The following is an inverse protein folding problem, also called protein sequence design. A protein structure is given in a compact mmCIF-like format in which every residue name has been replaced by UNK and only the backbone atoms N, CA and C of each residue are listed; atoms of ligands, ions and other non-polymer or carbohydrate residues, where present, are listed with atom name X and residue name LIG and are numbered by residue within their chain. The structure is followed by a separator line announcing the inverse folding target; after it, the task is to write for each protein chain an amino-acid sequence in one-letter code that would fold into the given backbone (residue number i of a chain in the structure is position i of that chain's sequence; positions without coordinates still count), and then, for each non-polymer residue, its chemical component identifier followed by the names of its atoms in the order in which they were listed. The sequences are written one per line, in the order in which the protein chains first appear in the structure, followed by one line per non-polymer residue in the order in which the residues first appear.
data_IF_816590742205
#
_entry.id   IF_816590742205
#
_cell.length_a   1.000
_cell.length_b   1.000
_cell.length_c   1.000
_cell.angle_alpha   90.00
_cell.angle_beta   90.00
_cell.angle_gamma   90.00
#
_symmetry.space_group_name_H-M   'P 1'
#
loop_
_entity.id
_entity.type
_entity.pdbx_description
1 polymer ?
#
# COMPACT_ATOMS: atom_id res chain seq x y z
N UNK A 1 -12.52 10.57 4.25
CA UNK A 1 -11.41 10.70 5.46
C UNK A 1 -10.55 11.70 6.22
N UNK A 2 -11.68 11.49 7.74
CA UNK A 2 -11.55 12.09 8.24
C UNK A 2 -10.29 12.16 9.13
N UNK A 3 -9.88 12.69 10.09
CA UNK A 3 -9.47 12.64 11.63
C UNK A 3 -9.26 12.70 12.81
N UNK A 4 -9.03 12.25 13.83
CA UNK A 4 -9.42 12.38 15.22
C UNK A 4 -8.52 13.92 15.63
N UNK A 5 -8.94 14.84 16.25
CA UNK A 5 -8.47 15.85 17.10
C UNK A 5 -9.00 15.32 18.72
N UNK A 6 -7.71 15.40 19.34
CA UNK A 6 -8.11 15.18 20.91
C UNK A 6 -8.71 13.91 20.82
N UNK A 7 -8.29 12.82 20.54
CA UNK A 7 -9.17 11.66 20.81
C UNK A 7 -10.97 11.71 20.24
N UNK A 8 -11.34 12.96 19.42
CA UNK A 8 -12.57 13.02 18.52
C UNK A 8 -12.50 12.65 17.35
N UNK A 9 -13.93 12.09 16.80
CA UNK A 9 -13.56 11.77 15.55
C UNK A 9 -14.10 13.28 14.55
N UNK A 10 -13.69 13.93 13.37
CA UNK A 10 -14.17 14.36 12.70
C UNK A 10 -14.15 14.77 11.64
N UNK A 11 -14.98 14.50 10.41
CA UNK A 11 -14.95 13.90 8.95
C UNK A 11 -14.48 15.45 8.50
N UNK A 12 -13.08 15.62 8.62
CA UNK A 12 -12.74 16.77 7.43
C UNK A 12 -11.62 16.02 6.73
N UNK A 13 -12.20 16.31 5.65
CA UNK A 13 -11.04 15.64 4.52
C UNK A 13 -9.66 16.66 4.58
N UNK A 14 -8.70 15.99 3.71
CA UNK A 14 -7.16 16.73 3.82
C UNK A 14 -7.50 18.63 3.33
N UNK A 15 -6.53 19.11 3.43
CA UNK A 15 -6.72 20.41 2.68
C UNK A 15 -5.93 20.25 1.68
N UNK A 16 -6.51 21.08 0.32
CA UNK A 16 -5.54 21.59 -0.89
C UNK A 16 -4.60 22.86 -0.14
N UNK A 17 -3.47 22.91 -0.79
CA UNK A 17 -2.91 24.06 -0.57
C UNK A 17 -3.27 25.34 -1.69
N UNK A 18 -3.22 26.52 -1.25
CA UNK A 18 -3.79 27.34 -1.98
C UNK A 18 -3.48 27.68 -3.55
N UNK A 19 -2.61 26.58 -3.92
CA UNK A 19 -2.58 26.72 -5.45
C UNK A 19 -3.24 25.48 -6.25
N UNK A 20 -3.58 24.52 -5.11
CA UNK A 20 -4.10 23.37 -5.52
C UNK A 20 -4.08 22.09 -5.65
N UNK A 21 -2.67 22.09 -5.09
CA UNK A 21 -1.76 20.75 -4.46
C UNK A 21 -2.50 20.12 -3.48
N UNK A 22 -2.52 19.12 -3.64
CA UNK A 22 -2.59 17.75 -2.67
C UNK A 22 -1.57 17.24 -2.08
N UNK A 23 -1.72 17.48 -0.69
CA UNK A 23 -0.80 17.55 0.63
C UNK A 23 -1.16 16.18 1.89
N UNK A 24 -0.21 15.42 1.61
CA UNK A 24 -0.35 14.23 2.57
C UNK A 24 0.12 13.98 4.01
N UNK A 25 -0.54 14.31 4.89
CA UNK A 25 -0.12 13.90 6.32
C UNK A 25 0.90 12.68 6.53
N UNK A 26 2.09 12.90 6.99
CA UNK A 26 2.42 11.70 7.49
C UNK A 26 2.31 10.83 8.51
N UNK A 27 2.59 9.62 8.36
CA UNK A 27 2.54 8.23 10.01
C UNK A 27 3.10 9.50 10.77
N UNK A 28 2.20 9.15 12.00
CA UNK A 28 2.78 9.70 13.55
C UNK A 28 2.87 8.20 14.70
N UNK A 29 2.68 6.99 14.09
CA UNK A 29 2.95 5.61 14.76
C UNK A 29 4.32 4.82 13.87
N UNK A 30 5.54 5.08 14.79
CA UNK A 30 6.71 4.52 14.18
C UNK A 30 7.65 3.56 15.36
N UNK A 31 6.89 2.83 15.65
CA UNK A 31 7.95 2.05 16.82
C UNK A 31 8.14 0.97 15.65
N UNK A 32 9.07 -0.29 16.07
CA UNK A 32 9.36 -1.23 15.15
C UNK A 32 9.37 -2.78 15.72
N UNK A 33 8.92 -3.56 15.11
CA UNK A 33 9.12 -5.21 15.33
C UNK A 33 10.41 -5.11 15.29
N UNK A 34 11.34 -5.93 16.08
CA UNK A 34 12.84 -6.18 16.08
C UNK A 34 12.43 -8.07 16.32
N UNK A 35 13.87 -8.76 16.00
CA UNK A 35 13.34 -9.82 16.37
C UNK A 35 13.99 -10.41 17.99
N UNK A 36 14.62 -9.17 18.57
CA UNK A 36 14.79 -8.76 19.95
C UNK A 36 14.44 -8.32 20.75
N UNK A 37 13.12 -7.25 20.43
CA UNK A 37 12.52 -6.00 21.06
C UNK A 37 13.30 -5.00 21.07
N UNK A 38 14.45 -4.69 20.43
CA UNK A 38 15.27 -3.57 21.13
C UNK A 38 14.48 -2.85 19.94
N UNK A 39 14.57 -1.14 19.89
CA UNK A 39 14.02 -0.44 19.09
C UNK A 39 14.86 -0.57 17.86
N UNK A 40 13.72 0.35 17.14
CA UNK A 40 14.24 0.39 15.55
C UNK A 40 14.60 1.37 15.46
N UNK A 41 14.97 1.98 14.32
CA UNK A 41 15.39 3.35 13.63
C UNK A 41 14.64 4.34 14.27
N UNK A 42 13.27 3.97 14.81
CA UNK A 42 12.89 5.94 15.06
C UNK A 42 11.61 4.81 16.52
N UNK A 43 11.13 5.41 17.15
CA UNK A 43 9.96 4.99 18.38
C UNK A 43 10.82 4.52 19.30
N UNK A 44 10.21 3.83 20.30
CA UNK A 44 10.52 3.04 21.77
C UNK A 44 10.86 1.22 21.32
N UNK A 45 11.52 0.60 22.02
CA UNK A 45 11.54 -0.46 22.11
C UNK A 45 10.41 -1.62 22.31
N UNK A 46 10.58 -2.28 22.61
CA UNK A 46 9.28 -3.83 23.51
C UNK A 46 8.83 -4.45 22.47
N UNK A 47 8.98 -4.58 21.24
CA UNK A 47 7.94 -4.69 20.09
C UNK A 47 9.12 -6.44 19.77
N UNK A 48 8.74 -7.29 20.25
CA UNK A 48 9.83 -8.95 19.48
C UNK A 48 8.81 -9.33 18.82
N UNK A 49 9.57 -9.42 17.88
CA UNK A 49 8.80 -10.54 17.08
C UNK A 49 8.25 -11.77 17.66
N UNK A 50 7.08 -12.24 18.13
CA UNK A 50 6.48 -13.23 18.38
C UNK A 50 5.11 -13.98 17.49
N UNK A 51 5.36 -15.20 17.64
CA UNK A 51 4.42 -15.68 16.74
C UNK A 51 2.50 -14.77 17.49
N UNK A 52 1.65 -14.58 17.08
CA UNK A 52 0.21 -14.48 17.36
C UNK A 52 0.37 -13.16 18.44
N UNK A 53 1.50 -12.52 18.58
CA UNK A 53 1.40 -11.30 19.43
C UNK A 53 0.26 -10.07 18.43
N UNK A 54 0.85 -10.45 17.23
CA UNK A 54 0.61 -9.49 16.29
C UNK A 54 -0.92 -9.25 15.52
N UNK A 55 -1.24 -7.82 15.18
CA UNK A 55 -2.74 -8.05 14.32
C UNK A 55 -2.54 -7.21 13.37
N UNK A 56 -3.02 -6.57 12.47
CA UNK A 56 -2.81 -6.49 11.08
C UNK A 56 -4.10 -5.42 10.20
N UNK A 57 -4.52 -4.25 10.60
CA UNK A 57 -5.79 -4.02 10.18
C UNK A 57 -5.50 -3.35 8.69
N UNK A 58 -6.33 -4.02 7.42
CA UNK A 58 -5.92 -3.64 6.04
C UNK A 58 -7.31 -3.04 5.84
N UNK A 59 -7.27 -2.18 4.64
CA UNK A 59 -8.27 -2.27 3.51
C UNK A 59 -7.52 -3.09 2.12
N UNK A 60 -8.22 -3.57 1.35
CA UNK A 60 -7.98 -4.27 0.31
C UNK A 60 -7.75 -3.74 -0.52
N UNK A 61 -8.67 -2.37 -1.20
CA UNK A 61 -8.46 -0.93 -1.84
C UNK A 61 -7.57 -0.34 -1.50
N UNK A 62 -6.82 -0.07 -0.11
CA UNK A 62 -5.61 0.78 -0.22
C UNK A 62 -4.12 0.44 -0.64
N UNK A 63 -3.06 0.95 -1.94
CA UNK A 63 -2.04 0.39 -2.08
C UNK A 63 -1.07 0.33 -0.98
N UNK A 64 -0.67 1.11 -0.18
CA UNK A 64 0.05 1.46 1.68
C UNK A 64 -0.16 0.09 1.70
N UNK A 65 -1.68 -0.42 2.03
CA UNK A 65 -1.68 -1.58 2.79
C UNK A 65 -1.73 -2.76 2.33
N UNK A 66 -2.08 -2.76 1.01
CA UNK A 66 -1.96 -4.00 0.04
C UNK A 66 -0.26 -4.37 -0.04
N UNK A 67 0.79 -3.48 -0.26
CA UNK A 67 2.33 -4.18 0.70
C UNK A 67 2.38 -4.45 1.31
N UNK A 68 2.06 -4.68 2.78
CA UNK A 68 1.81 -5.39 3.96
C UNK A 68 1.34 -6.66 3.68
N UNK A 69 0.39 -7.08 2.97
CA UNK A 69 -0.20 -7.98 3.08
C UNK A 69 0.45 -8.97 1.37
N UNK A 70 1.47 -8.18 0.53
CA UNK A 70 2.19 -9.10 0.11
C UNK A 70 3.54 -9.74 0.35
N UNK A 71 4.03 -8.80 1.60
CA UNK A 71 5.37 -9.20 2.46
C UNK A 71 4.78 -10.27 3.48
N UNK A 72 3.36 -9.84 4.35
CA UNK A 72 2.55 -11.14 4.77
C UNK A 72 3.25 -12.33 4.13
N UNK A 73 2.70 -12.28 2.91
CA UNK A 73 2.61 -13.74 2.22
C UNK A 73 3.78 -14.32 1.30
N UNK A 74 4.58 -13.64 1.17
CA UNK A 74 5.77 -14.01 0.74
C UNK A 74 6.99 -14.34 1.93
N UNK A 75 7.48 -14.14 3.06
CA UNK A 75 7.72 -13.93 4.33
C UNK A 75 6.71 -15.04 4.67
N UNK A 76 6.10 -15.68 4.20
CA UNK A 76 5.23 -16.90 5.58
C UNK A 76 4.84 -16.31 6.71
N UNK A 77 4.05 -15.26 6.68
CA UNK A 77 3.82 -14.68 7.95
C UNK A 77 2.43 -14.78 8.15
N UNK A 78 1.62 -15.93 7.68
CA UNK A 78 0.41 -15.71 7.60
C UNK A 78 -0.21 -16.55 9.01
N UNK A 79 0.27 -17.30 9.66
CA UNK A 79 0.24 -18.22 10.40
C UNK A 79 0.47 -16.98 11.94
N UNK A 80 1.09 -16.23 11.83
CA UNK A 80 1.95 -15.44 12.76
C UNK A 80 1.32 -13.78 13.09
N UNK A 81 1.03 -13.83 12.09
CA UNK A 81 0.00 -12.40 12.11
C UNK A 81 -1.37 -12.51 11.50
N UNK A 82 -2.55 -12.38 12.55
CA UNK A 82 -4.18 -12.24 12.08
C UNK A 82 -3.95 -11.13 11.36
N UNK A 83 -5.30 -10.69 10.69
CA UNK A 83 -5.57 -9.58 9.48
C UNK A 83 -7.07 -9.33 9.61
N UNK A 84 -7.24 -8.31 9.98
CA UNK A 84 -9.00 -7.91 9.72
C UNK A 84 -8.99 -7.05 8.71
N UNK A 85 -9.64 -6.97 7.88
CA UNK A 85 -10.56 -6.09 6.44
C UNK A 85 -11.34 -4.87 6.49
N UNK A 86 -10.58 -4.00 6.76
CA UNK A 86 -11.94 -2.98 6.91
C UNK A 86 -13.16 -2.76 5.53
N UNK A 87 -14.22 -2.23 5.66
CA UNK A 87 -15.28 -2.36 4.44
C UNK A 87 -13.97 -1.02 3.37
N UNK A 88 -14.89 -1.67 2.24
CA UNK A 88 -13.89 -0.99 0.91
C UNK A 88 -14.73 0.34 0.68
N UNK A 89 -16.01 0.63 2.13
CA UNK A 89 -16.73 2.46 1.58
C UNK A 89 -15.94 2.89 3.03
N UNK A 90 -15.29 4.29 2.24
CA UNK A 90 -14.90 5.16 3.04
C UNK A 90 -15.82 6.17 3.22
N UNK A 91 -16.50 6.72 4.58
CA UNK A 91 -17.12 7.71 4.61
C UNK A 91 -16.98 8.80 5.55
N UNK A 92 -18.14 9.02 6.42
CA UNK A 92 -18.21 10.42 7.30
C UNK A 92 -17.40 9.69 8.63
N UNK A 93 -17.33 8.66 8.88
CA UNK A 93 -17.00 7.47 9.86
C UNK A 93 -15.49 6.99 9.43
N UNK A 94 -15.13 7.37 8.44
CA UNK A 94 -13.47 6.61 8.05
C UNK A 94 -13.65 5.39 7.56
N UNK A 95 -12.57 4.56 7.96
CA UNK A 95 -12.88 3.04 8.42
C UNK A 95 -13.55 2.32 8.69
N UNK A 96 -14.68 1.30 8.07
CA UNK A 96 -15.44 0.77 8.83
C UNK A 96 -15.18 -0.85 8.93
N UNK A 97 -16.05 -1.77 10.18
CA UNK A 97 -16.02 -2.72 10.21
C UNK A 97 -17.15 -3.59 9.58
N UNK A 98 -17.81 -2.84 8.72
CA UNK A 98 -19.12 -3.82 8.32
C UNK A 98 -19.10 -4.91 7.43
N UNK A 99 -19.25 -5.70 7.53
CA UNK A 99 -19.05 -7.00 7.43
C UNK A 99 -19.99 -6.80 5.71
N UNK A 100 -21.51 -6.19 5.76
CA UNK A 100 -22.54 -5.96 4.31
C UNK A 100 -21.48 -5.38 3.23
N UNK A 101 -20.03 -4.73 3.45
CA UNK A 101 -19.40 -4.20 2.75
C UNK A 101 -17.88 -4.90 2.31
N UNK A 102 -17.91 -6.12 2.74
CA UNK A 102 -17.06 -6.91 2.56
C UNK A 102 -15.89 -6.67 3.13
N UNK A 103 -15.96 -6.59 4.78
CA UNK A 103 -15.08 -6.58 5.95
C UNK A 103 -15.21 -7.60 6.79
N UNK A 104 -14.07 -7.82 6.99
CA UNK A 104 -14.08 -9.53 8.05
C UNK A 104 -14.77 -8.72 9.14
N UNK A 105 -15.08 -7.84 9.41
CA UNK A 105 -14.99 -7.05 10.87
C UNK A 105 -13.93 -6.82 11.43
N UNK A 106 -13.92 -6.24 13.00
CA UNK A 106 -12.69 -6.53 13.51
C UNK A 106 -12.68 -7.62 14.56
N UNK A 107 -11.49 -8.53 14.65
CA UNK A 107 -11.66 -9.72 15.28
C UNK A 107 -10.99 -9.62 15.93
N UNK A 108 -10.50 -8.88 17.14
CA UNK A 108 -10.15 -8.31 18.39
C UNK A 108 -11.29 -7.82 19.25
N UNK A 109 -12.08 -6.96 19.19
CA UNK A 109 -12.93 -6.31 20.02
C UNK A 109 -14.35 -5.95 19.24
N UNK A 110 -14.53 -6.34 18.20
CA UNK A 110 -15.75 -6.03 17.96
C UNK A 110 -15.85 -4.72 17.37
N UNK A 111 -14.95 -4.21 16.90
CA UNK A 111 -15.11 -2.38 16.73
C UNK A 111 -16.09 -2.07 15.90
N UNK A 112 -16.63 -1.23 15.72
CA UNK A 112 -17.32 -0.59 14.28
C UNK A 112 -16.56 0.26 13.49
N UNK A 113 -15.74 0.77 14.16
CA UNK A 113 -14.93 1.47 13.11
C UNK A 113 -13.11 2.40 13.29
N UNK A 114 -12.29 2.02 12.59
CA UNK A 114 -10.97 2.26 12.85
C UNK A 114 -10.49 3.01 13.62
N UNK A 115 -11.19 4.24 13.71
CA UNK A 115 -10.47 5.13 14.83
C UNK A 115 -10.95 4.77 16.45
N UNK A 116 -12.28 3.90 16.51
CA UNK A 116 -11.71 3.41 18.07
C UNK A 116 -10.66 2.80 18.04
N UNK A 117 -10.19 2.31 17.19
CA UNK A 117 -8.31 1.54 17.74
C UNK A 117 -7.32 2.44 17.82
N UNK A 118 -7.76 4.19 17.06
CA UNK A 118 -6.58 4.77 17.14
C UNK A 118 -6.88 5.34 18.59
N UNK A 119 -7.89 5.72 19.40
CA UNK A 119 -8.63 6.09 20.73
C UNK A 119 -8.22 5.23 21.66
N UNK A 120 -7.97 4.06 20.99
CA UNK A 120 -7.67 2.93 22.21
C UNK A 120 -6.29 2.73 22.63
N UNK A 121 -5.25 3.12 21.04
CA UNK A 121 -3.92 3.24 21.43
C UNK A 121 -3.81 4.55 22.39
N UNK A 122 -4.54 6.11 22.20
CA UNK A 122 -4.32 6.86 23.01
C UNK A 122 -5.60 8.12 22.87
N UNK A 123 -5.97 8.07 24.12
CA UNK A 123 -7.27 8.93 23.74
C UNK A 123 -7.28 10.49 23.63
N UNK A 124 -5.97 10.70 23.64
CA UNK A 124 -6.10 12.13 22.97
C UNK A 124 -5.45 12.41 21.15
N UNK A 125 -5.05 10.93 20.90
CA UNK A 125 -4.41 11.02 19.42
C UNK A 125 -4.88 12.35 18.46
N UNK A 126 -4.23 12.86 17.93
CA UNK A 126 -4.52 14.20 16.68
C UNK A 126 -3.78 13.92 15.04
N UNK A 127 -4.68 12.99 14.63
CA UNK A 127 -3.95 12.53 13.34
C UNK A 127 -5.36 12.06 12.31
N UNK A 128 -4.11 11.66 11.33
CA UNK A 128 -5.18 10.44 10.57
C UNK A 128 -4.99 9.23 10.56
N UNK A 129 -6.59 8.48 10.56
CA UNK A 129 -6.66 7.11 10.71
C UNK A 129 -6.61 6.34 9.65
N UNK A 130 -5.18 5.91 9.41
CA UNK A 130 -4.95 5.27 8.35
C UNK A 130 -4.89 3.69 8.30
N UNK A 131 -4.90 3.11 6.87
CA UNK A 131 -4.35 1.91 6.83
C UNK A 131 -3.21 1.45 6.18
N UNK A 132 -2.12 0.69 6.42
CA UNK A 132 -1.99 0.00 7.09
C UNK A 132 -1.93 0.02 9.08
N UNK A 133 -2.60 -0.75 9.82
CA UNK A 133 -2.47 -0.85 11.19
C UNK A 133 -1.64 -1.81 11.77
N UNK A 134 -0.35 -1.76 12.01
CA UNK A 134 -0.20 -3.00 13.00
C UNK A 134 0.14 -2.75 14.28
N UNK A 135 -0.96 -3.80 14.52
CA UNK A 135 -1.49 -3.37 16.51
C UNK A 135 -0.68 -4.54 17.30
N UNK A 136 -0.53 -4.21 18.49
CA UNK A 136 0.79 -5.12 19.38
C UNK A 136 -0.75 -5.61 20.37
N UNK A 137 -1.44 -7.05 20.24
CA UNK A 137 -2.18 -7.72 21.33
C UNK A 137 -1.48 -7.37 22.82
N UNK A 138 -0.61 -7.49 22.77
CA UNK A 138 0.02 -7.73 24.53
C UNK A 138 0.18 -6.40 25.06
N UNK A 139 0.69 -5.36 24.34
CA UNK A 139 0.62 -4.07 25.05
C UNK A 139 -0.65 -3.02 24.80
N UNK A 140 -1.53 -3.47 23.84
CA UNK A 140 -2.61 -2.68 23.24
C UNK A 140 -2.51 -1.70 22.59
N UNK A 141 -1.52 -1.59 21.97
CA UNK A 141 -1.00 -0.12 21.27
C UNK A 141 -0.58 -0.09 19.41
N UNK A 142 -0.42 0.76 18.72
CA UNK A 142 -0.16 0.80 17.67
C UNK A 142 1.29 0.39 17.51
N UNK A 143 1.72 -0.34 16.93
CA UNK A 143 3.24 -0.49 16.11
C UNK A 143 3.66 0.74 15.70
N UNK A 144 3.04 0.82 14.01
CA UNK A 144 3.30 1.49 13.43
C UNK A 144 2.12 1.73 12.11
N UNK A 145 1.70 2.76 11.73
CA UNK A 145 1.12 3.03 10.84
C UNK A 145 1.80 3.16 9.44
N UNK A 146 2.74 3.18 9.23
CA UNK A 146 3.69 3.67 8.16
C UNK A 146 4.12 2.35 7.48
N UNK A 147 3.43 2.25 6.46
CA UNK A 147 3.68 0.87 5.19
C UNK A 147 4.79 0.54 4.89
N UNK A 148 5.70 1.23 4.71
CA UNK A 148 7.30 1.53 4.29
C UNK A 148 7.99 0.75 5.18
N UNK A 149 7.76 1.06 6.60
CA UNK A 149 8.35 0.56 7.59
C UNK A 149 8.11 -0.78 8.07
N UNK A 150 6.50 -1.29 8.11
CA UNK A 150 6.42 -2.04 7.97
C UNK A 150 6.75 -3.75 7.65
N UNK A 151 6.47 -3.07 6.22
CA UNK A 151 7.33 -4.21 5.25
C UNK A 151 8.66 -4.43 5.62
N UNK A 152 9.70 -3.42 5.79
CA UNK A 152 10.67 -3.84 6.52
C UNK A 152 11.44 -4.74 7.84
N UNK A 153 9.97 -4.44 8.71
CA UNK A 153 10.04 -5.35 9.98
C UNK A 153 9.37 -6.48 8.89
N UNK A 154 9.07 -7.10 8.24
CA UNK A 154 8.28 -8.33 7.95
C UNK A 154 9.32 -8.74 7.33
N UNK A 155 9.92 -8.03 6.19
CA UNK A 155 11.41 -8.85 5.74
C UNK A 155 12.37 -9.14 6.45
N UNK A 156 12.74 -8.88 7.68
CA UNK A 156 13.88 -9.15 9.04
C UNK A 156 13.36 -10.20 10.34
N UNK A 157 12.13 -9.61 10.87
CA UNK A 157 11.94 -9.47 12.10
C UNK A 157 11.65 -10.84 12.57
N UNK A 158 10.71 -11.28 11.59
CA UNK A 158 10.39 -13.05 11.78
C UNK A 158 11.22 -14.16 11.02
N UNK A 159 12.47 -14.25 10.73
CA UNK A 159 13.13 -14.84 10.34
C UNK A 159 12.87 -16.42 10.69
N UNK A 160 13.76 -15.75 11.79
CA UNK A 160 14.20 -16.51 13.54
C UNK A 160 12.87 -17.51 13.36
N UNK A 161 11.69 -17.16 13.17
CA UNK A 161 10.24 -18.04 13.60
C UNK A 161 9.80 -18.83 11.96
N UNK A 162 9.89 -18.25 11.05
CA UNK A 162 8.94 -18.80 9.67
C UNK A 162 10.27 -19.87 9.15
N UNK A 163 11.71 -19.62 9.39
CA UNK A 163 13.33 -19.91 8.40
C UNK A 163 12.84 -19.67 6.96
N UNK A 164 11.84 -18.41 7.16
CA UNK A 164 11.89 -17.76 5.65
C UNK A 164 13.31 -16.69 5.47
N UNK A 165 14.16 -17.05 4.75
CA UNK A 165 15.59 -15.84 4.71
C UNK A 165 15.46 -15.47 3.50
N UNK A 166 13.87 -15.22 2.58
CA UNK A 166 13.75 -14.28 1.28
C UNK A 166 14.29 -12.37 1.76
N UNK A 167 14.94 -11.76 1.39
CA UNK A 167 15.30 -10.39 1.47
C UNK A 167 14.77 -9.10 0.38
N UNK A 168 13.58 -8.80 0.20
CA UNK A 168 13.45 -7.76 -0.44
C UNK A 168 14.12 -6.51 -0.56
N UNK A 169 15.24 -6.58 1.04
CA UNK A 169 15.94 -5.28 0.56
C UNK A 169 17.09 -5.35 0.97
N UNK A 170 18.07 -6.31 0.42
CA UNK A 170 19.23 -7.03 0.27
C UNK A 170 20.21 -5.49 0.61
N UNK A 171 21.13 -5.78 1.00
CA UNK A 171 22.55 -4.92 1.84
C UNK A 171 22.83 -4.05 0.58
N UNK A 172 23.22 -5.04 -0.54
CA UNK A 172 23.65 -4.89 -2.05
C UNK A 172 23.14 -3.37 -2.84
N UNK A 173 22.07 -3.88 -2.59
CA UNK A 173 20.91 -3.22 -3.49
C UNK A 173 20.12 -1.98 -2.73
N UNK A 174 20.37 -2.08 -1.70
CA UNK A 174 19.64 -0.98 -0.75
C UNK A 174 19.92 0.71 -1.53
N UNK A 175 20.82 1.12 -1.96
CA UNK A 175 21.07 2.44 -2.28
C UNK A 175 20.23 2.38 -3.68
N UNK A 176 20.30 1.44 -4.44
CA UNK A 176 19.15 1.94 -5.57
C UNK A 176 17.97 1.27 -5.36
N UNK A 177 17.38 0.29 -4.51
CA UNK A 177 16.21 0.66 -4.06
C UNK A 177 15.60 1.95 -3.82
N UNK A 178 16.47 2.75 -2.56
CA UNK A 178 15.85 3.86 -1.76
C UNK A 178 16.01 4.80 -2.91
N UNK A 179 16.83 5.09 -4.03
CA UNK A 179 17.03 6.28 -5.11
C UNK A 179 15.62 5.83 -6.10
N UNK A 180 14.89 4.76 -6.25
CA UNK A 180 14.40 4.62 -7.04
C UNK A 180 12.74 4.56 -6.25
N UNK A 181 13.06 4.51 -5.14
CA UNK A 181 11.85 4.76 -4.24
C UNK A 181 11.56 6.00 -3.45
N UNK A 182 12.43 6.63 -3.78
CA UNK A 182 12.52 8.50 -3.85
C UNK A 182 12.00 9.20 -5.10
N UNK A 183 12.08 8.55 -5.80
CA UNK A 183 11.91 8.59 -7.14
C UNK A 183 10.31 8.53 -7.76
N UNK A 184 9.85 7.01 -7.37
CA UNK A 184 8.67 6.89 -7.81
C UNK A 184 7.46 6.94 -6.86
N UNK A 185 8.03 7.28 -6.07
CA UNK A 185 6.94 7.73 -4.28
C UNK A 185 6.07 9.13 -5.33
N UNK A 186 6.90 10.12 -5.16
CA UNK A 186 6.31 11.55 -5.41
C UNK A 186 5.17 11.59 -6.98
N UNK A 187 6.46 10.86 -7.64
CA UNK A 187 5.89 10.55 -9.14
C UNK A 187 4.66 9.88 -9.55
N UNK A 188 4.77 8.51 -9.28
CA UNK A 188 3.56 7.91 -9.61
C UNK A 188 2.68 7.38 -8.14
N UNK A 189 3.47 6.80 -7.23
CA UNK A 189 2.19 6.21 -6.12
C UNK A 189 1.68 7.56 -5.30
N UNK A 190 2.19 8.74 -5.29
CA UNK A 190 1.44 9.70 -4.54
C UNK A 190 0.78 10.78 -5.94
N UNK A 191 1.64 10.54 -7.24
CA UNK A 191 1.41 11.26 -8.45
C UNK A 191 0.18 11.19 -8.53
N UNK A 192 -0.92 9.74 -8.77
CA UNK A 192 -2.25 9.59 -9.10
C UNK A 192 -2.87 10.06 -8.17
N UNK A 193 -2.50 10.22 -6.83
CA UNK A 193 -3.63 11.31 -5.99
C UNK A 193 -3.21 12.66 -6.23
N UNK A 194 -2.16 13.35 -6.38
CA UNK A 194 -1.92 14.78 -6.83
C UNK A 194 -2.50 14.72 -8.69
N UNK A 195 -2.74 14.23 -9.11
CA UNK A 195 -3.96 14.44 -10.23
C UNK A 195 -5.11 14.42 -9.72
N UNK A 196 -5.99 13.45 -9.53
CA UNK A 196 -6.67 12.61 -8.93
C UNK A 196 -7.59 13.80 -8.53
N UNK A 197 -7.04 14.41 -7.22
CA UNK A 197 -7.55 15.37 -6.43
C UNK A 197 -7.14 16.69 -6.52
N UNK A 198 -6.00 17.00 -7.40
CA UNK A 198 -6.30 18.40 -7.86
C UNK A 198 -7.47 19.62 -8.20
N UNK A 199 -7.46 20.43 -7.97
CA UNK A 199 -8.16 21.09 -7.82
C UNK A 199 -8.64 22.85 -8.66
N UNK A 200 -7.14 22.77 -9.16
CA UNK A 200 -6.32 23.41 -10.13
C UNK A 200 -5.98 22.67 -11.32
N UNK A 201 -6.62 23.34 -12.67
CA UNK A 201 -5.77 22.44 -14.03
C UNK A 201 -4.56 22.72 -14.07
N UNK A 202 -3.62 23.57 -13.54
CA UNK A 202 -1.87 24.04 -13.69
C UNK A 202 -1.57 22.55 -12.90
N UNK A 203 -2.47 22.12 -11.40
CA UNK A 203 -1.97 21.03 -10.79
C UNK A 203 -2.10 19.73 -11.22
N UNK A 204 -3.04 19.60 -11.80
CA UNK A 204 -3.51 18.87 -12.60
C UNK A 204 -2.30 18.49 -13.84
N UNK A 205 -2.05 18.91 -14.70
CA UNK A 205 -1.22 19.06 -15.58
C UNK A 205 0.17 18.82 -14.92
N UNK A 206 0.63 19.64 -13.69
CA UNK A 206 1.85 18.97 -13.53
C UNK A 206 1.86 17.41 -12.60
N UNK A 207 1.05 17.51 -12.17
CA UNK A 207 1.13 15.76 -11.98
C UNK A 207 0.98 15.00 -12.89
N UNK A 208 -0.07 15.22 -13.75
CA UNK A 208 0.29 14.18 -14.73
C UNK A 208 1.32 14.13 -16.04
N UNK A 209 1.71 15.44 -16.46
CA UNK A 209 2.80 15.00 -16.60
C UNK A 209 3.97 14.13 -16.71
N UNK A 210 4.47 14.53 -14.93
CA UNK A 210 5.12 14.04 -14.04
C UNK A 210 4.75 12.55 -13.81
N UNK A 211 3.76 12.15 -13.64
CA UNK A 211 3.50 10.70 -13.84
C UNK A 211 3.62 9.60 -14.76
N UNK A 212 3.39 10.75 -16.11
CA UNK A 212 3.65 9.50 -17.70
C UNK A 212 5.08 9.85 -18.14
N UNK A 213 5.88 10.87 -17.39
CA UNK A 213 7.01 11.02 -17.54
C UNK A 213 7.84 9.99 -17.24
N UNK A 214 7.64 9.74 -16.09
CA UNK A 214 8.25 8.61 -14.63
C UNK A 214 7.56 7.16 -15.15
N UNK A 215 6.47 7.02 -15.71
CA UNK A 215 5.61 5.73 -16.63
C UNK A 215 6.94 5.59 -17.74
N UNK A 216 7.03 6.46 -18.69
CA UNK A 216 7.79 6.47 -19.99
C UNK A 216 9.53 5.96 -19.11
N UNK A 217 10.05 6.25 -18.28
CA UNK A 217 11.54 6.23 -17.48
C UNK A 217 11.22 4.71 -17.59
N UNK A 218 10.45 4.27 -16.46
CA UNK A 218 9.61 2.71 -15.75
C UNK A 218 9.78 1.77 -16.82
N UNK A 219 8.74 2.19 -17.81
CA UNK A 219 8.95 1.17 -19.76
C UNK A 219 10.07 0.97 -19.87
N UNK A 220 10.78 2.13 -20.15
CA UNK A 220 11.97 2.06 -20.58
C UNK A 220 13.17 0.74 -20.17
N UNK A 221 13.58 1.19 -18.70
CA UNK A 221 13.92 0.24 -17.64
C UNK A 221 14.21 -1.26 -17.78
N UNK A 222 12.76 -1.77 -17.28
CA UNK A 222 11.51 -2.85 -17.79
C UNK A 222 12.03 -3.58 -19.06
N UNK A 223 12.06 -2.57 -19.85
CA UNK A 223 12.43 -3.06 -21.50
C UNK A 223 13.80 -4.00 -21.24
N UNK A 224 14.72 -3.52 -20.75
CA UNK A 224 16.62 -3.72 -20.39
C UNK A 224 16.78 -4.70 -19.25
N UNK A 225 15.56 -4.81 -18.18
CA UNK A 225 15.90 -5.77 -16.75
C UNK A 225 14.37 -6.10 -16.58
N UNK A 226 14.65 -6.93 -15.97
CA UNK A 226 13.54 -8.09 -15.43
C UNK A 226 12.63 -7.40 -14.17
N UNK A 227 13.32 -6.66 -13.22
CA UNK A 227 12.58 -6.07 -12.16
C UNK A 227 13.47 -4.81 -12.13
N UNK A 228 13.25 -3.91 -10.99
CA UNK A 228 13.50 -2.67 -11.05
C UNK A 228 14.87 -2.36 -10.38
N UNK A 229 15.20 -3.24 -10.32
CA UNK A 229 16.57 -3.25 -9.44
C UNK A 229 17.45 -4.42 -10.19
N UNK A 230 17.36 -4.46 -11.49
CA UNK A 230 18.02 -5.44 -12.22
C UNK A 230 17.74 -7.17 -12.76
N UNK A 231 18.10 -7.63 -11.59
CA UNK A 231 17.83 -9.39 -12.07
C UNK A 231 17.23 -9.90 -10.57
N UNK A 232 17.35 -9.08 -9.83
CA UNK A 232 16.45 -9.01 -8.16
C UNK A 232 14.81 -8.78 -7.80
N UNK A 233 14.16 -8.99 -7.51
CA UNK A 233 12.85 -8.41 -6.88
C UNK A 233 12.80 -7.89 -5.53
N UNK A 234 12.88 -6.41 -5.67
CA UNK A 234 12.72 -5.49 -4.08
C UNK A 234 11.75 -5.10 -3.67
N UNK A 235 12.13 -4.67 -2.65
CA UNK A 235 10.91 -3.66 -1.49
C UNK A 235 10.14 -2.90 -2.89
N UNK A 236 11.03 -1.81 -4.08
CA UNK A 236 10.61 -0.84 -5.12
C UNK A 236 9.48 -1.32 -5.88
N UNK A 237 10.13 -2.75 -6.14
CA UNK A 237 8.98 -3.50 -7.49
C UNK A 237 7.71 -3.66 -6.38
N UNK A 238 7.20 -4.23 -5.44
CA UNK A 238 5.99 -4.33 -4.55
C UNK A 238 5.67 -2.69 -4.39
N UNK A 239 6.58 -1.69 -4.11
CA UNK A 239 5.63 -0.26 -4.07
C UNK A 239 5.57 0.14 -5.31
N UNK A 240 5.76 -0.25 -6.24
CA UNK A 240 5.52 -0.12 -7.21
C UNK A 240 4.12 -0.62 -7.88
N UNK A 241 4.04 -2.18 -7.95
CA UNK A 241 2.89 -3.17 -8.11
C UNK A 241 1.83 -2.71 -7.49
N UNK A 242 1.41 -2.41 -5.83
CA UNK A 242 0.84 -1.96 -5.30
C UNK A 242 -0.16 -0.97 -6.31
N UNK A 243 0.94 0.15 -6.97
CA UNK A 243 0.07 1.43 -7.37
C UNK A 243 -0.62 0.58 -8.94
N UNK A 244 0.59 0.22 -9.75
CA UNK A 244 -0.19 -0.18 -10.85
C UNK A 244 -1.30 -1.06 -11.09
N UNK A 245 -1.49 -2.09 -10.56
CA UNK A 245 -2.27 -3.11 -10.36
C UNK A 245 -3.78 -2.44 -10.53
N UNK A 246 -3.77 -0.92 -9.99
CA UNK A 246 -4.60 -0.06 -9.57
C UNK A 246 -5.24 0.59 -10.83
N UNK A 247 -4.10 0.91 -11.65
CA UNK A 247 -4.28 1.84 -12.13
C UNK A 247 -5.15 1.79 -13.53
N UNK A 248 -5.30 1.08 -14.31
CA UNK A 248 -6.59 0.20 -15.33
C UNK A 248 -7.78 0.91 -14.80
N UNK A 249 -8.17 0.09 -13.65
CA UNK A 249 -9.31 -0.67 -12.97
C UNK A 249 -9.92 0.69 -12.38
N UNK A 250 -9.19 1.90 -12.38
CA UNK A 250 -9.44 3.38 -11.19
C UNK A 250 -8.46 4.76 -11.86
N UNK A 251 -7.32 4.32 -11.67
CA UNK A 251 -6.06 5.63 -11.62
C UNK A 251 -6.63 6.57 -13.09
N UNK A 252 -6.99 5.38 -14.28
CA UNK A 252 -6.78 5.80 -15.76
C UNK A 252 -8.33 6.30 -15.54
N UNK A 253 -8.98 6.17 -15.11
CA UNK A 253 -10.43 6.80 -15.39
C UNK A 253 -10.94 7.76 -14.35
N UNK A 254 -10.91 7.46 -13.07
CA UNK A 254 -11.24 7.87 -11.89
C UNK A 254 -10.55 9.00 -11.48
N UNK A 255 -9.10 8.91 -11.60
CA UNK A 255 -7.89 10.35 -11.46
C UNK A 255 -7.44 10.88 -12.24
N UNK A 256 -8.23 10.76 -13.90
CA UNK A 256 -7.86 11.11 -15.08
C UNK A 256 -6.29 10.78 -15.58
N UNK A 257 -5.93 10.07 -15.05
CA UNK A 257 -4.10 9.94 -15.39
C UNK A 257 -5.20 8.67 -17.15
N UNK A 258 -5.20 9.58 -17.67
CA UNK A 258 -5.54 8.88 -19.12
C UNK A 258 -4.71 8.86 -20.49
N UNK A 259 -3.18 9.29 -20.71
CA UNK A 259 -2.44 9.73 -21.14
C UNK A 259 -2.77 7.91 -21.96
N UNK A 260 -2.48 7.09 -21.56
CA UNK A 260 -1.82 5.33 -21.87
C UNK A 260 -2.90 4.66 -20.86
N UNK A 261 -3.42 3.36 -21.48
CA UNK A 261 -3.83 2.72 -20.12
C UNK A 261 -2.06 1.75 -19.86
N UNK A 262 -2.01 1.33 -18.71
CA UNK A 262 -1.09 0.19 -18.79
C UNK A 262 -0.84 -0.84 -19.55
N UNK A 263 -1.92 -1.63 -19.92
CA UNK A 263 -2.05 -2.87 -20.86
C UNK A 263 -1.11 -1.72 -21.96
N UNK A 264 -1.04 -0.29 -22.43
CA UNK A 264 -0.87 -0.17 -23.53
C UNK A 264 0.88 0.36 -23.39
N UNK A 265 1.18 -0.05 -21.96
CA UNK A 265 2.87 -0.32 -21.99
C UNK A 265 3.38 -2.16 -22.18
N UNK A 266 4.49 -2.66 -23.27
CA UNK A 266 4.39 -4.04 -23.09
C UNK A 266 5.53 -4.08 -22.24
N UNK A 267 6.54 -3.36 -21.62
CA UNK A 267 7.00 -4.13 -20.53
C UNK A 267 6.68 -3.50 -18.94
N UNK A 268 5.86 -2.55 -18.58
CA UNK A 268 4.90 -2.45 -17.77
C UNK A 268 3.78 -3.70 -17.51
N UNK A 269 3.28 -4.11 -18.48
CA UNK A 269 2.18 -4.67 -18.58
C UNK A 269 2.72 -6.33 -18.40
N UNK A 270 4.10 -6.42 -18.83
CA UNK A 270 4.57 -7.93 -18.63
C UNK A 270 4.71 -7.87 -17.18
N UNK A 271 5.56 -6.67 -16.69
CA UNK A 271 5.98 -6.86 -15.20
C UNK A 271 4.82 -7.15 -14.41
N UNK A 272 3.82 -5.59 -14.14
CA UNK A 272 2.44 -6.68 -13.69
C UNK A 272 1.97 -7.65 -13.61
N UNK A 273 2.05 -8.33 -14.87
CA UNK A 273 1.45 -9.92 -14.88
C UNK A 273 2.43 -10.86 -14.37
N UNK A 274 3.88 -10.79 -14.13
CA UNK A 274 4.71 -11.55 -13.76
C UNK A 274 4.70 -11.42 -12.05
N UNK A 275 4.73 -10.34 -11.59
CA UNK A 275 4.36 -9.86 -10.16
C UNK A 275 3.28 -10.43 -9.59
N UNK A 276 2.10 -10.38 -10.44
CA UNK A 276 0.53 -10.55 -10.26
C UNK A 276 0.74 -12.56 -9.87
N UNK A 277 1.60 -12.75 -10.72
CA UNK A 277 1.62 -14.77 -10.76
C UNK A 277 2.49 -14.68 -9.58
N UNK A 278 3.40 -14.59 -8.91
CA UNK A 278 4.48 -14.65 -7.91
C UNK A 278 3.13 -15.71 -6.88
N UNK A 279 3.42 -16.52 -6.54
CA UNK A 279 2.92 -17.43 -5.82
C UNK A 279 2.25 -16.82 -4.27
N UNK A 280 1.11 -16.63 -4.49
CA UNK A 280 0.23 -16.17 -3.40
C UNK A 280 -0.21 -14.74 -3.25
N UNK A 281 0.15 -14.07 -4.41
CA UNK A 281 0.06 -12.59 -4.60
C UNK A 281 -1.01 -12.27 -5.52
N UNK A 282 -1.50 -13.10 -6.11
CA UNK A 282 -2.50 -13.14 -6.67
C UNK A 282 -4.21 -12.99 -5.75
N UNK A 283 -3.76 -13.75 -4.44
CA UNK A 283 -4.96 -13.37 -3.61
C UNK A 283 -4.73 -12.33 -2.68
N UNK A 284 -3.82 -11.67 -2.91
CA UNK A 284 -4.06 -10.03 -2.15
C UNK A 284 -4.80 -9.24 -2.89
N UNK A 285 -4.91 -9.63 -4.48
CA UNK A 285 -5.84 -8.56 -5.01
C UNK A 285 -7.07 -8.28 -5.34
N UNK A 286 -7.99 -7.72 -5.09
CA UNK A 286 -9.50 -7.78 -4.48
C UNK A 286 -10.19 -6.45 -5.55
N UNK A 287 -10.58 -6.95 -6.92
CA UNK A 287 -10.72 -5.76 -7.92
C UNK A 287 -12.23 -4.87 -7.50
N UNK A 288 -12.88 -5.87 -6.59
CA UNK A 288 -14.69 -5.76 -6.23
C UNK A 288 -14.08 -4.50 -4.88
N UNK A 289 -13.24 -4.44 -3.89
CA UNK A 289 -12.80 -3.71 -3.22
C UNK A 289 -12.01 -2.40 -3.12
N UNK A 290 -11.01 -2.81 -4.44
CA UNK A 290 -10.25 -1.44 -5.10
C UNK A 290 -11.68 -0.86 -5.54
N UNK A 291 -12.12 -1.23 -6.84
CA UNK A 291 -12.95 -0.13 -7.15
C UNK A 291 -13.91 0.59 -6.94
N UNK A 292 -14.91 -0.47 -5.61
CA UNK A 292 -15.99 -0.38 -5.03
C UNK A 292 -15.42 1.12 -3.92
N UNK A 293 -14.28 1.63 -3.60
CA UNK A 293 -13.63 2.24 -2.71
C UNK A 293 -13.17 3.25 -3.46
N UNK A 294 -13.15 2.83 -4.30
CA UNK A 294 -12.46 4.67 -5.18
C UNK A 294 -13.74 5.54 -5.63
N UNK A 295 -14.18 5.00 -6.46
CA UNK A 295 -15.34 4.74 -7.48
C UNK A 295 -16.80 5.77 -6.36
N UNK A 296 -16.69 4.37 -5.24
CA UNK A 296 -18.04 4.64 -4.26
C UNK A 296 -17.51 5.88 -3.61
N UNK A 297 -16.17 5.86 -2.28
CA UNK A 297 -15.68 6.86 -1.61
C UNK A 297 -15.37 8.15 -1.72
N UNK A 298 -15.18 8.52 -3.02
CA UNK A 298 -14.81 9.99 -3.26
C UNK A 298 -15.69 10.28 -3.96
N UNK A 299 -16.55 11.19 -3.47
CA UNK A 299 -17.85 11.96 -3.81
C UNK A 299 -17.94 13.17 -4.37
N UNK A 300 -16.31 13.88 -4.09
CA UNK A 300 -15.96 14.76 -4.73
C UNK A 300 -15.61 15.00 -5.90
N UNK A 301 -15.16 13.69 -6.25
CA UNK A 301 -14.80 13.37 -7.65
C UNK A 301 -15.62 12.64 -8.98
N UNK A 302 -16.51 12.22 -7.71
CA UNK A 302 -17.24 10.73 -8.25
C UNK A 302 -18.90 11.10 -7.44
N UNK A 303 -19.57 12.49 -7.83
CA UNK A 303 -20.84 12.67 -6.93
C UNK A 303 -21.81 11.53 -7.40
N UNK A 304 -21.99 10.32 -8.31
CA UNK A 304 -23.08 9.31 -8.59
C UNK A 304 -22.48 8.19 -7.99
N UNK A 305 -21.08 8.26 -7.63
CA UNK A 305 -20.80 7.10 -6.87
C UNK A 305 -20.95 5.80 -8.22
N UNK A 306 -20.96 6.09 -9.20
CA UNK A 306 -21.46 4.54 -10.04
C UNK A 306 -19.51 4.21 -10.31
N UNK A 307 -20.02 3.00 -10.31
CA UNK A 307 -18.36 2.36 -10.26
C UNK A 307 -18.62 1.68 -11.80
N UNK A 308 -17.93 1.73 -12.25
CA UNK A 308 -17.56 1.43 -13.69
C UNK A 308 -17.52 -0.14 -13.92
N UNK A 309 -17.92 -0.44 -15.27
CA UNK A 309 -17.28 -2.02 -15.27
C UNK A 309 -16.30 -2.43 -15.93
N UNK A 310 -16.13 -1.99 -16.57
CA UNK A 310 -14.55 -2.07 -16.98
C UNK A 310 -13.26 -1.61 -16.43
N UNK A 311 -12.06 -1.60 -16.78
CA UNK A 311 -11.80 -2.59 -18.32
C UNK A 311 -12.09 -4.10 -17.82
N UNK A 312 -11.56 -4.83 -18.87
CA UNK A 312 -11.62 -6.22 -18.57
C UNK A 312 -10.27 -6.57 -18.67
N UNK A 313 -9.64 -7.08 -17.95
CA UNK A 313 -8.89 -6.97 -17.35
C UNK A 313 -7.84 -8.94 -17.13
N UNK A 314 -6.94 -9.10 -17.63
CA UNK A 314 -6.55 -10.67 -17.65
C UNK A 314 -5.02 -10.64 -17.30
N UNK A 315 -4.73 -11.07 -15.72
CA UNK A 315 -3.22 -11.03 -14.80
C UNK A 315 -2.68 -12.18 -15.55
N UNK A 316 -3.54 -13.14 -15.42
CA UNK A 316 -3.40 -14.66 -15.17
C UNK A 316 -2.88 -14.90 -17.20
N UNK A 317 -2.22 -14.39 -17.82
CA UNK A 317 -1.80 -14.47 -19.26
C UNK A 317 -0.42 -14.72 -18.99
N UNK A 318 0.56 -15.22 -19.97
CA UNK A 318 1.68 -15.15 -19.68
C UNK A 318 2.52 -14.25 -19.64
N UNK A 319 3.68 -13.62 -18.78
CA UNK A 319 4.27 -12.47 -19.05
C UNK A 319 5.05 -11.90 -20.15
N UNK A 320 5.75 -13.15 -20.47
CA UNK A 320 7.03 -12.94 -21.61
C UNK A 320 8.25 -12.62 -21.20
N UNK A 321 8.63 -12.52 -20.15
CA UNK A 321 9.60 -11.78 -19.40
C UNK A 321 10.78 -12.56 -19.51
N UNK A 322 11.17 -14.21 -19.57
CA UNK A 322 11.87 -15.24 -19.11
C UNK A 322 12.86 -15.24 -19.93
N UNK A 323 12.73 -13.96 -20.98
CA UNK A 323 13.89 -13.35 -21.56
C UNK A 323 15.10 -12.60 -21.13
N UNK A 324 14.59 -11.89 -20.29
CA UNK A 324 15.18 -11.27 -19.22
C UNK A 324 15.99 -11.63 -18.08
N UNK A 325 17.43 -11.99 -17.53
CA UNK A 325 18.12 -12.28 -16.72
C UNK A 325 16.43 -12.10 -15.27
N UNK A 326 16.87 -12.92 -14.38
CA UNK A 326 16.01 -12.73 -13.11
C UNK A 326 16.11 -14.03 -12.46
N UNK A 327 16.86 -13.40 -10.99
CA UNK A 327 17.34 -14.45 -9.89
C UNK A 327 15.75 -14.40 -8.51
N UNK A 328 15.30 -13.97 -9.05
CA UNK A 328 13.35 -13.89 -8.15
C UNK A 328 14.00 -13.31 -6.97
N UNK A 329 13.59 -13.14 -5.83
CA UNK A 329 14.04 -12.72 -4.38
C UNK A 329 15.48 -13.01 -3.85
N UNK A 330 16.07 -11.80 -3.27
CA UNK A 330 17.02 -12.46 -2.90
C UNK A 330 17.19 -13.33 -1.66
N UNK A 331 18.10 -14.31 -1.05
CA UNK A 331 17.92 -14.74 0.00
C UNK A 331 19.52 -14.39 1.32
N UNK A 332 19.07 -14.04 2.73
CA UNK A 332 20.34 -13.88 3.71
C UNK A 332 20.90 -14.83 3.62
N UNK A 333 22.44 -14.87 3.60
CA UNK A 333 23.57 -15.73 4.02
C UNK A 333 23.51 -16.12 5.27
#
# INVERSE_FOLDING_TARGET
MGQLIDGRWQDQWYDTSKDGRFQRENAQRRNWVTADGQPGPSGEGGFRAEAGRYHLYVSLACPWAHRTLIYRQLKGLAGLIDVSVVSWLMRENGWTFDRSLGSTGDALDGLEFLHQRYTRDDPHYTGRVTVPVLWDKQRKRIVSNESAEIIRMFNSAFDGLTGNDLDLYPTALQGEIDALNERIYPAVNNGVYRAGFATSQEAYEEAFVTLFEELDCLEKRLGERRYLTGEYLSEADIRLFTTLIRFDAVYHGHFKCNLRRLADYPNLSGWLRELYQLPGVAGTVNFQHIKNHYYGSHRTINPTGIVPLGPQQDFSRPHGREHLPGKGIARKD
#
